data_IF_504378520712
#
_entry.id   IF_504378520712
#
_cell.length_a   1.000
_cell.length_b   1.000
_cell.length_c   1.000
_cell.angle_alpha   90.00
_cell.angle_beta   90.00
_cell.angle_gamma   90.00
#
_symmetry.space_group_name_H-M   'P 1'
#
loop_
_entity.id
_entity.type
_entity.pdbx_description
1 polymer ?
#
# COMPACT_ATOMS: atom_id res chain seq x y z
N UNK A 1 -28.07 -21.43 7.71
CA UNK A 1 -27.73 -20.56 7.41
C UNK A 1 -27.55 -19.28 9.10
N UNK A 2 -28.16 -19.03 9.93
CA UNK A 2 -28.18 -18.44 10.93
C UNK A 2 -27.09 -18.70 11.37
N UNK A 3 -26.76 -19.70 11.66
CA UNK A 3 -25.52 -20.19 12.69
C UNK A 3 -24.04 -19.51 11.54
N UNK A 4 -24.27 -19.49 10.47
CA UNK A 4 -22.77 -19.40 9.89
C UNK A 4 -22.86 -17.63 9.75
N UNK A 5 -23.46 -17.09 10.11
CA UNK A 5 -23.91 -15.72 10.35
C UNK A 5 -23.28 -15.24 11.78
N UNK A 6 -23.63 -16.06 12.88
CA UNK A 6 -23.00 -16.02 14.44
C UNK A 6 -21.80 -16.53 14.54
N UNK A 7 -21.43 -17.42 13.84
CA UNK A 7 -20.10 -18.07 14.66
C UNK A 7 -19.27 -17.97 13.73
N UNK A 8 -18.21 -17.39 13.50
CA UNK A 8 -16.71 -17.70 13.51
C UNK A 8 -15.69 -18.49 13.54
N UNK A 9 -16.52 -19.74 13.93
CA UNK A 9 -15.60 -20.97 14.44
C UNK A 9 -15.71 -22.35 14.28
N UNK A 10 -16.49 -22.45 12.81
CA UNK A 10 -16.90 -23.50 11.69
C UNK A 10 -15.52 -23.25 11.24
N UNK A 11 -14.98 -25.05 11.50
CA UNK A 11 -14.21 -25.27 10.41
C UNK A 11 -14.00 -25.75 8.95
N UNK A 12 -15.58 -26.80 8.85
CA UNK A 12 -15.67 -27.60 7.63
C UNK A 12 -17.39 -27.29 8.16
N UNK A 13 -17.78 -27.54 6.85
CA UNK A 13 -19.04 -27.89 6.68
C UNK A 13 -19.37 -29.46 5.75
N UNK A 14 -20.28 -30.45 6.30
CA UNK A 14 -20.82 -31.57 5.45
C UNK A 14 -22.18 -31.27 5.67
N UNK A 15 -22.25 -31.18 4.33
CA UNK A 15 -23.33 -30.91 3.29
C UNK A 15 -24.15 -32.06 2.37
N UNK A 16 -25.47 -32.26 2.91
CA UNK A 16 -26.20 -33.26 1.77
C UNK A 16 -26.77 -32.56 0.78
N UNK A 17 -26.74 -32.68 -0.10
CA UNK A 17 -27.61 -31.86 -1.28
C UNK A 17 -28.76 -32.26 -1.55
N UNK A 18 -29.27 -33.33 -1.17
CA UNK A 18 -30.77 -33.51 -1.38
C UNK A 18 -31.37 -33.55 0.19
N UNK A 19 -32.15 -32.40 0.09
CA UNK A 19 -33.18 -31.95 1.80
C UNK A 19 -33.89 -31.31 1.27
N UNK A 20 -34.93 -31.49 2.32
CA UNK A 20 -36.15 -30.78 2.35
C UNK A 20 -36.21 -29.38 2.22
N UNK A 21 -37.12 -28.38 1.58
CA UNK A 21 -37.04 -27.24 1.34
C UNK A 21 -35.97 -26.39 1.10
N UNK A 22 -34.99 -26.22 1.44
CA UNK A 22 -34.02 -25.39 1.14
C UNK A 22 -32.69 -26.50 0.68
N UNK A 23 -32.67 -26.72 -0.72
CA UNK A 23 -31.15 -27.75 -1.11
C UNK A 23 -30.03 -27.57 -0.82
N UNK A 24 -28.99 -28.29 -1.03
CA UNK A 24 -27.66 -28.15 -0.91
C UNK A 24 -27.07 -27.21 -1.68
N UNK A 25 -27.76 -26.68 -2.91
CA UNK A 25 -27.12 -26.34 -3.76
C UNK A 25 -27.63 -24.65 -3.64
N UNK A 26 -28.89 -24.45 -3.22
CA UNK A 26 -29.59 -23.55 -2.66
C UNK A 26 -27.83 -23.00 -1.28
N UNK A 27 -27.76 -23.32 -0.52
CA UNK A 27 -26.67 -22.96 0.62
C UNK A 27 -25.35 -23.29 0.04
N UNK A 28 -25.00 -23.52 -1.25
CA UNK A 28 -23.78 -23.17 -1.63
C UNK A 28 -23.39 -21.87 -2.65
N UNK A 29 -25.47 -21.72 -3.07
CA UNK A 29 -25.32 -20.52 -3.51
C UNK A 29 -24.92 -19.03 -2.54
N UNK A 30 -25.41 -19.32 -1.81
CA UNK A 30 -25.62 -18.55 -0.47
C UNK A 30 -23.83 -18.66 -0.31
N UNK A 31 -23.30 -19.47 0.46
CA UNK A 31 -22.38 -19.43 0.64
C UNK A 31 -21.06 -18.65 -0.42
N UNK A 32 -21.35 -18.83 -1.46
CA UNK A 32 -20.34 -18.37 -2.81
C UNK A 32 -20.93 -17.01 -2.75
N UNK A 33 -22.12 -16.18 -2.86
CA UNK A 33 -22.27 -14.81 -2.86
C UNK A 33 -21.05 -14.45 -1.09
N UNK A 34 -21.66 -14.88 -0.33
CA UNK A 34 -20.82 -14.16 0.63
C UNK A 34 -18.90 -14.55 0.17
N UNK A 35 -18.67 -14.90 -0.05
CA UNK A 35 -17.36 -15.91 -0.53
C UNK A 35 -17.23 -16.45 1.08
N UNK A 36 -17.89 -17.03 1.79
CA UNK A 36 -17.88 -17.99 2.72
C UNK A 36 -16.78 -19.30 2.32
N UNK A 37 -17.22 -19.79 0.99
CA UNK A 37 -16.44 -20.78 0.55
C UNK A 37 -14.53 -21.06 0.27
N UNK A 38 -14.49 -19.49 0.55
CA UNK A 38 -12.25 -19.17 0.54
C UNK A 38 -12.12 -19.84 1.92
N UNK A 39 -13.32 -19.56 2.68
CA UNK A 39 -12.81 -19.88 4.12
C UNK A 39 -12.97 -21.04 4.84
N UNK A 40 -14.31 -21.57 4.37
CA UNK A 40 -14.86 -22.52 5.60
C UNK A 40 -15.26 -23.59 4.16
N UNK A 41 -14.00 -24.69 3.91
CA UNK A 41 -14.33 -25.58 3.32
C UNK A 41 -15.61 -26.67 3.35
N UNK A 42 -15.95 -26.71 2.12
CA UNK A 42 -17.38 -27.83 2.34
C UNK A 42 -17.18 -29.25 1.34
N UNK A 43 -17.30 -30.39 2.05
CA UNK A 43 -17.65 -31.94 1.73
C UNK A 43 -19.18 -32.21 1.16
N UNK A 44 -19.26 -32.50 0.19
CA UNK A 44 -20.73 -33.02 -0.36
C UNK A 44 -21.09 -34.13 0.55
N UNK A 45 -22.06 -34.41 0.23
CA UNK A 45 -22.94 -36.09 0.46
C UNK A 45 -23.80 -35.98 -0.17
N UNK A 46 -23.69 -36.82 -0.88
CA UNK A 46 -25.09 -37.66 -2.12
C UNK A 46 -25.09 -38.84 -2.16
N UNK A 47 -26.34 -39.19 -3.26
CA UNK A 47 -25.95 -41.00 -3.39
C UNK A 47 -25.16 -41.02 -4.29
N UNK A 48 -25.52 -42.48 -5.27
CA UNK A 48 -23.92 -42.76 -6.04
C UNK A 48 -24.66 -42.78 -7.17
N UNK A 49 -25.43 -42.33 -7.74
CA UNK A 49 -25.81 -41.92 -9.36
C UNK A 49 -25.62 -40.25 -9.58
N UNK A 50 -24.91 -39.48 -9.33
CA UNK A 50 -25.65 -38.51 -9.51
C UNK A 50 -24.52 -37.91 -9.99
N UNK A 51 -23.80 -37.76 -11.42
CA UNK A 51 -22.60 -37.35 -11.75
C UNK A 51 -22.66 -35.89 -11.91
N UNK A 52 -23.77 -35.20 -13.10
CA UNK A 52 -24.35 -34.32 -12.95
C UNK A 52 -24.19 -33.21 -11.70
N UNK A 53 -24.36 -33.94 -10.30
CA UNK A 53 -24.96 -32.73 -9.39
C UNK A 53 -23.50 -32.63 -8.53
N UNK A 54 -22.81 -33.91 -8.94
CA UNK A 54 -21.14 -33.85 -8.69
C UNK A 54 -20.25 -32.35 -9.31
N UNK A 55 -20.68 -32.71 -10.76
CA UNK A 55 -19.84 -31.32 -11.17
C UNK A 55 -20.33 -30.22 -10.93
N UNK A 56 -21.07 -30.23 -10.98
CA UNK A 56 -22.12 -28.80 -10.20
C UNK A 56 -21.32 -28.25 -9.43
N UNK A 57 -21.91 -29.15 -8.15
CA UNK A 57 -21.45 -28.84 -6.80
C UNK A 57 -19.75 -28.54 -7.13
N UNK A 58 -18.75 -29.07 -7.53
CA UNK A 58 -17.19 -29.03 -8.04
C UNK A 58 -17.46 -27.06 -8.59
N UNK A 59 -18.11 -26.69 -9.32
CA UNK A 59 -18.29 -25.60 -10.21
C UNK A 59 -18.64 -24.74 -9.26
N UNK A 60 -19.38 -24.88 -8.45
CA UNK A 60 -19.74 -23.92 -6.96
C UNK A 60 -18.41 -23.34 -6.33
N UNK A 61 -17.39 -24.63 -6.03
CA UNK A 61 -16.46 -24.23 -5.23
C UNK A 61 -16.35 -25.02 -4.10
N UNK A 62 -16.96 -26.22 -4.25
CA UNK A 62 -16.70 -27.26 -3.01
C UNK A 62 -15.79 -27.99 -3.09
N UNK A 63 -15.27 -28.45 -1.76
CA UNK A 63 -13.55 -29.03 -1.79
C UNK A 63 -13.62 -30.41 -2.18
N UNK A 64 -14.59 -31.19 -1.71
CA UNK A 64 -14.33 -32.63 -2.00
C UNK A 64 -16.60 -33.06 -1.85
N UNK A 65 -16.03 -34.44 -2.10
CA UNK A 65 -17.76 -35.57 -2.40
C UNK A 65 -17.29 -36.38 -1.96
N UNK A 66 -18.37 -37.00 -0.96
CA UNK A 66 -18.48 -38.29 -0.34
C UNK A 66 -19.79 -38.46 -0.82
N UNK A 67 -19.56 -40.05 -1.80
CA UNK A 67 -20.82 -40.94 -2.05
C UNK A 67 -21.27 -41.91 -1.43
N UNK A 68 -22.52 -41.95 -1.12
CA UNK A 68 -23.20 -43.05 0.00
C UNK A 68 -23.34 -44.49 -0.88
N UNK A 69 -23.35 -46.14 -0.46
CA UNK A 69 -22.62 -45.87 1.27
C UNK A 69 -21.63 -45.55 1.76
N UNK A 70 -21.06 -44.95 2.93
CA UNK A 70 -19.62 -44.56 2.98
C UNK A 70 -19.04 -45.44 4.17
N UNK A 71 -17.93 -45.67 4.15
CA UNK A 71 -17.04 -46.01 5.93
C UNK A 71 -16.62 -44.72 6.46
N UNK A 72 -16.80 -45.00 7.48
CA UNK A 72 -16.41 -43.75 8.77
C UNK A 72 -14.78 -43.34 8.45
N UNK A 73 -14.30 -44.71 8.53
CA UNK A 73 -12.98 -44.09 8.36
C UNK A 73 -12.21 -43.44 7.34
N UNK A 74 -13.04 -43.51 6.07
CA UNK A 74 -12.82 -42.74 5.13
C UNK A 74 -12.96 -41.09 4.93
N UNK A 75 -14.52 -40.91 5.59
CA UNK A 75 -14.96 -39.76 6.01
C UNK A 75 -14.24 -38.76 6.72
N UNK A 76 -13.30 -39.63 8.24
CA UNK A 76 -12.56 -38.74 9.12
C UNK A 76 -10.77 -38.71 7.83
N UNK A 77 -10.96 -39.76 7.55
CA UNK A 77 -9.84 -39.30 6.58
C UNK A 77 -9.91 -37.91 5.62
N UNK A 78 -10.78 -37.78 4.89
CA UNK A 78 -10.78 -36.86 4.05
C UNK A 78 -11.45 -35.71 4.75
N UNK A 79 -11.84 -35.39 5.80
CA UNK A 79 -12.04 -34.52 6.63
C UNK A 79 -11.06 -33.30 6.80
N UNK A 80 -10.30 -34.71 7.56
CA UNK A 80 -8.45 -34.40 8.18
C UNK A 80 -7.68 -33.69 6.80
N UNK A 81 -7.85 -34.34 5.97
CA UNK A 81 -7.04 -33.72 5.04
C UNK A 81 -7.17 -32.43 4.34
N UNK A 82 -8.60 -32.16 4.23
CA UNK A 82 -8.91 -30.91 3.67
C UNK A 82 -8.99 -30.31 4.73
N UNK A 83 -9.23 -30.26 6.39
CA UNK A 83 -8.89 -29.36 7.55
C UNK A 83 -7.52 -28.84 7.60
N UNK A 84 -6.51 -30.08 7.21
CA UNK A 84 -4.75 -30.01 7.26
C UNK A 84 -4.36 -28.75 5.93
N UNK A 85 -5.39 -29.11 5.32
CA UNK A 85 -4.65 -28.14 3.18
C UNK A 85 -5.34 -26.74 3.52
N UNK A 86 -6.69 -26.37 4.48
CA UNK A 86 -7.08 -24.97 4.63
C UNK A 86 -6.38 -24.54 5.86
N UNK A 87 -6.23 -25.37 7.00
CA UNK A 87 -5.10 -24.87 7.83
C UNK A 87 -3.63 -24.15 7.17
N UNK A 88 -2.98 -24.86 6.33
CA UNK A 88 -1.84 -24.09 5.91
C UNK A 88 -2.11 -23.71 4.58
N UNK A 89 -3.34 -23.72 3.87
CA UNK A 89 -3.66 -22.28 3.07
C UNK A 89 -3.41 -20.81 3.67
N UNK A 90 -4.54 -20.33 4.98
CA UNK A 90 -4.66 -19.89 5.79
C UNK A 90 -3.43 -19.38 6.33
N UNK A 91 -2.61 -20.54 6.79
CA UNK A 91 -1.53 -19.98 7.78
C UNK A 91 -0.13 -19.32 6.67
N UNK A 92 -0.31 -19.99 5.28
CA UNK A 92 0.87 -19.38 4.24
C UNK A 92 0.06 -17.57 4.06
N UNK A 93 -1.22 -17.69 3.81
CA UNK A 93 -1.70 -16.23 3.40
C UNK A 93 -1.21 -15.56 3.83
N UNK A 94 -1.68 -15.65 5.65
CA UNK A 94 -1.04 -14.83 7.00
C UNK A 94 0.25 -14.32 6.57
N UNK A 95 1.10 -15.42 6.41
CA UNK A 95 3.25 -15.23 6.47
C UNK A 95 2.68 -14.60 5.52
N UNK A 96 2.89 -14.19 4.67
CA UNK A 96 2.61 -13.58 3.27
C UNK A 96 2.23 -12.22 3.23
N UNK A 97 1.07 -11.65 4.15
CA UNK A 97 0.84 -10.58 4.28
C UNK A 97 1.33 -9.83 5.06
N UNK A 98 2.05 -10.42 6.54
CA UNK A 98 2.58 -10.11 7.48
C UNK A 98 3.98 -9.72 7.22
N UNK A 99 4.61 -10.74 6.08
CA UNK A 99 5.93 -10.54 5.44
C UNK A 99 6.05 -8.90 4.50
N UNK A 100 4.52 -8.64 3.96
CA UNK A 100 4.57 -7.70 2.95
C UNK A 100 4.34 -6.27 3.89
N UNK A 101 3.90 -6.34 4.83
CA UNK A 101 3.58 -5.53 6.03
C UNK A 101 5.21 -5.22 6.40
N UNK A 102 5.93 -6.19 6.82
CA UNK A 102 6.83 -5.80 7.51
C UNK A 102 7.98 -4.87 6.87
N UNK A 103 7.87 -5.52 5.12
CA UNK A 103 8.89 -5.22 4.00
C UNK A 103 8.02 -3.80 3.59
N UNK A 104 6.98 -3.06 3.65
CA UNK A 104 6.66 -2.01 3.49
C UNK A 104 6.85 -1.28 5.02
N UNK A 105 6.42 -1.70 6.02
CA UNK A 105 6.62 -1.06 7.46
C UNK A 105 8.65 -0.61 7.68
N UNK A 106 9.47 -1.86 7.30
CA UNK A 106 10.59 -1.52 7.08
C UNK A 106 11.33 -0.33 5.92
N UNK A 107 10.90 -0.56 4.72
CA UNK A 107 11.19 0.50 3.97
C UNK A 107 10.79 1.79 4.43
N UNK A 108 9.56 2.05 4.58
CA UNK A 108 9.47 3.48 5.44
C UNK A 108 10.18 3.72 6.63
N UNK A 109 10.51 3.18 7.02
CA UNK A 109 11.41 3.54 8.23
C UNK A 109 12.60 3.86 7.95
N UNK A 110 13.38 3.06 6.71
CA UNK A 110 14.79 3.27 6.50
C UNK A 110 14.67 4.74 5.66
N UNK A 111 13.60 5.01 4.77
CA UNK A 111 13.53 6.43 3.91
C UNK A 111 13.71 7.54 5.25
N UNK A 112 12.76 7.13 6.25
CA UNK A 112 12.80 8.19 7.54
C UNK A 112 13.74 8.40 8.11
N UNK A 113 14.48 7.30 8.38
CA UNK A 113 15.93 7.48 8.99
C UNK A 113 17.10 8.30 8.13
N UNK A 114 16.63 7.72 6.98
CA UNK A 114 17.90 8.54 5.77
C UNK A 114 17.62 10.03 5.59
N UNK A 115 16.50 10.24 6.34
CA UNK A 115 15.92 12.06 5.50
C UNK A 115 15.82 12.69 7.08
N UNK A 116 15.78 11.55 8.09
CA UNK A 116 16.29 12.66 9.64
C UNK A 116 17.72 12.95 9.70
N UNK A 117 18.55 11.99 9.24
CA UNK A 117 20.34 11.80 8.99
C UNK A 117 20.59 13.43 8.77
N UNK A 118 20.01 13.26 7.43
CA UNK A 118 20.23 14.76 6.33
C UNK A 118 19.42 15.74 7.28
N UNK A 119 18.31 15.80 7.90
CA UNK A 119 17.45 17.40 8.27
C UNK A 119 18.33 17.48 9.45
N UNK A 120 18.63 16.57 10.37
CA UNK A 120 19.91 16.71 11.47
C UNK A 120 21.22 17.66 11.65
N UNK A 121 21.83 17.56 9.97
CA UNK A 121 22.73 18.37 9.57
C UNK A 121 22.33 19.86 9.81
N UNK A 122 20.81 20.25 9.20
CA UNK A 122 20.07 21.33 9.37
C UNK A 122 19.56 22.47 10.58
N UNK A 123 19.94 21.33 11.55
CA UNK A 123 18.90 22.01 12.91
C UNK A 123 17.84 21.71 12.79
N UNK A 124 16.89 21.03 11.91
CA UNK A 124 15.60 20.71 11.79
C UNK A 124 15.25 19.51 12.59
N UNK A 125 13.62 19.62 13.03
CA UNK A 125 13.39 18.35 13.84
C UNK A 125 12.72 17.42 13.84
N UNK A 126 13.20 16.07 13.57
CA UNK A 126 13.24 15.05 12.60
C UNK A 126 11.34 14.76 12.50
N UNK A 127 10.56 15.08 12.99
CA UNK A 127 9.11 15.39 13.51
C UNK A 127 8.65 16.25 11.53
N UNK A 128 10.16 17.06 11.22
CA UNK A 128 9.66 17.34 10.27
C UNK A 128 9.25 16.43 8.85
N UNK A 129 10.28 15.47 8.84
CA UNK A 129 9.43 14.33 7.72
C UNK A 129 8.35 13.99 7.79
N UNK A 130 8.36 13.33 9.27
CA UNK A 130 6.48 13.01 9.05
C UNK A 130 5.63 13.76 9.21
N UNK A 131 5.66 14.83 8.90
CA UNK A 131 4.83 15.81 8.94
C UNK A 131 4.16 15.85 7.44
N UNK A 132 5.90 16.65 6.47
CA UNK A 132 5.37 16.49 5.08
C UNK A 132 5.12 15.02 4.43
N UNK A 133 5.26 14.42 4.78
CA UNK A 133 4.74 12.68 4.58
C UNK A 133 3.18 12.85 4.88
N UNK A 134 2.37 13.22 6.47
CA UNK A 134 0.85 13.28 6.38
C UNK A 134 0.55 14.30 5.66
N UNK A 135 0.95 15.77 5.23
CA UNK A 135 0.51 16.59 4.43
C UNK A 135 0.35 15.82 3.18
N UNK A 136 1.45 15.50 2.86
CA UNK A 136 1.31 15.50 1.31
C UNK A 136 -0.05 14.26 1.05
N UNK A 137 -0.05 13.52 1.99
CA UNK A 137 -0.73 12.22 2.14
C UNK A 137 -1.98 12.78 2.16
N UNK A 138 -2.76 13.39 2.96
CA UNK A 138 -3.93 14.14 3.17
C UNK A 138 -4.54 15.25 2.12
N UNK A 139 -3.22 16.04 1.36
CA UNK A 139 -3.41 16.54 0.64
C UNK A 139 -3.84 16.23 -0.78
N UNK A 140 -3.44 14.90 -0.80
CA UNK A 140 -3.14 14.18 -2.30
C UNK A 140 -4.93 13.40 -2.08
N UNK A 141 -5.03 12.93 -0.85
CA UNK A 141 -6.61 12.19 -0.87
C UNK A 141 -7.62 13.77 -0.93
N UNK A 142 -7.32 14.65 -0.63
CA UNK A 142 -8.27 15.52 -0.69
C UNK A 142 -7.98 15.85 -2.20
N UNK A 143 -7.22 16.52 -2.76
CA UNK A 143 -7.13 16.12 -4.11
C UNK A 143 -8.04 15.51 -5.35
N UNK A 144 -7.87 14.60 -5.31
CA UNK A 144 -9.02 13.09 -6.04
C UNK A 144 -10.16 13.03 -5.83
N UNK A 145 -10.43 13.62 -4.37
CA UNK A 145 -11.77 13.75 -3.87
C UNK A 145 -12.65 15.19 -4.31
N UNK A 146 -11.78 15.95 -5.18
CA UNK A 146 -12.39 17.56 -5.68
C UNK A 146 -12.38 17.70 -7.13
N UNK A 147 -11.24 16.89 -7.98
CA UNK A 147 -10.79 16.71 -9.36
C UNK A 147 -10.78 15.39 -9.86
N UNK A 148 -11.26 15.17 -10.65
CA UNK A 148 -10.70 13.93 -11.57
C UNK A 148 -10.03 13.98 -12.33
N UNK A 149 -9.13 15.34 -12.79
CA UNK A 149 -7.70 16.02 -13.24
C UNK A 149 -6.44 14.69 -13.50
N UNK A 150 -6.61 14.52 -11.95
CA UNK A 150 -4.99 13.19 -11.63
C UNK A 150 -5.63 11.50 -11.44
N UNK A 151 -5.34 11.11 -11.69
CA UNK A 151 -6.12 9.61 -12.02
C UNK A 151 -5.20 8.83 -10.96
N UNK A 152 -4.97 9.52 -9.27
CA UNK A 152 -4.22 8.64 -8.73
C UNK A 152 -5.25 7.85 -7.95
N UNK A 153 -4.23 6.55 -7.76
CA UNK A 153 -4.73 5.16 -6.86
C UNK A 153 -4.47 5.20 -5.54
N UNK A 154 -4.50 4.30 -4.69
CA UNK A 154 -4.22 4.20 -3.18
C UNK A 154 -2.49 4.43 -3.54
N UNK A 155 -2.27 3.36 -4.31
CA UNK A 155 -1.05 2.64 -4.24
C UNK A 155 -0.03 4.08 -4.71
N UNK A 156 -0.29 5.23 -5.56
CA UNK A 156 0.29 6.13 -6.02
C UNK A 156 0.63 7.28 -5.05
N UNK A 157 -0.99 7.66 -4.45
CA UNK A 157 -0.97 8.65 -2.88
C UNK A 157 -0.04 8.17 -1.82
N UNK A 158 0.35 6.19 -2.03
CA UNK A 158 1.25 6.20 -0.64
C UNK A 158 2.34 6.21 -1.92
N UNK A 159 3.08 6.15 -2.67
CA UNK A 159 4.14 6.02 -3.00
C UNK A 159 4.70 7.34 -3.08
N UNK A 160 3.78 8.60 -3.62
CA UNK A 160 4.22 9.84 -3.45
C UNK A 160 4.71 10.38 -1.96
N UNK A 161 3.52 10.18 -1.22
CA UNK A 161 3.70 10.18 0.00
C UNK A 161 4.99 9.81 0.86
N UNK A 162 5.52 8.61 0.54
CA UNK A 162 6.39 8.04 1.00
C UNK A 162 7.93 9.06 0.27
N UNK A 163 7.81 9.28 -0.98
CA UNK A 163 8.97 9.70 -1.82
C UNK A 163 8.99 11.33 -1.41
N UNK A 164 8.02 12.11 -0.59
CA UNK A 164 8.19 13.22 -0.41
C UNK A 164 8.91 13.59 0.58
N UNK A 165 9.16 12.35 1.89
CA UNK A 165 10.41 12.39 2.75
C UNK A 165 11.78 12.39 2.16
N UNK A 166 11.61 12.48 0.40
CA UNK A 166 13.36 12.51 0.35
C UNK A 166 13.74 13.73 -0.49
N UNK A 167 13.02 14.82 -0.47
CA UNK A 167 12.95 15.91 -1.08
C UNK A 167 13.95 16.72 -0.78
N UNK A 168 14.24 16.92 0.31
CA UNK A 168 15.71 17.57 0.83
C UNK A 168 17.49 16.13 1.09
N UNK A 169 16.64 15.49 0.41
CA UNK A 169 18.52 14.64 0.31
C UNK A 169 19.48 15.24 0.17
N UNK A 170 19.23 16.36 -0.79
CA UNK A 170 20.30 16.69 -2.01
C UNK A 170 20.99 17.63 -0.84
N UNK A 171 20.55 18.16 0.22
CA UNK A 171 21.14 19.08 1.53
C UNK A 171 22.59 18.39 2.38
N UNK A 172 22.56 16.97 1.56
CA UNK A 172 24.06 16.56 2.53
C UNK A 172 24.99 17.00 1.42
N UNK A 173 24.91 17.66 0.73
CA UNK A 173 26.08 18.10 -0.06
C UNK A 173 26.25 20.01 0.14
N UNK A 174 25.24 20.22 0.74
CA UNK A 174 25.79 21.67 0.78
C UNK A 174 26.64 22.06 2.21
N UNK A 175 27.41 22.70 2.04
CA UNK A 175 28.76 23.50 3.11
C UNK A 175 28.20 23.75 4.00
N UNK A 176 28.12 22.97 5.28
CA UNK A 176 27.85 23.26 7.10
C UNK A 176 27.64 25.15 7.31
N UNK A 177 28.52 25.48 7.07
CA UNK A 177 28.83 26.89 7.07
C UNK A 177 27.82 27.67 6.66
N UNK A 178 27.64 27.26 5.11
CA UNK A 178 26.27 27.82 4.24
C UNK A 178 25.33 27.59 4.90
N UNK A 179 24.58 26.03 5.10
CA UNK A 179 23.49 25.44 5.55
C UNK A 179 23.22 26.24 6.85
N UNK A 180 23.98 26.37 7.84
CA UNK A 180 23.64 26.43 9.30
C UNK A 180 24.25 28.20 9.42
N UNK A 181 24.34 28.96 8.86
CA UNK A 181 24.95 30.35 8.68
C UNK A 181 23.81 30.98 9.69
N UNK A 182 24.15 32.23 10.65
CA UNK A 182 23.49 32.59 11.72
C UNK A 182 23.57 33.79 10.74
N UNK A 183 21.87 33.82 10.43
CA UNK A 183 21.94 35.43 9.53
C UNK A 183 21.59 35.37 8.09
N UNK A 184 21.33 36.23 7.27
CA UNK A 184 21.32 36.62 6.22
C UNK A 184 21.96 35.81 5.16
N UNK A 185 21.63 35.33 3.89
CA UNK A 185 22.32 34.85 3.08
C UNK A 185 22.85 35.66 2.45
N UNK A 186 24.13 35.50 1.22
CA UNK A 186 24.17 36.42 0.36
C UNK A 186 23.55 35.74 -1.25
N UNK A 187 23.62 36.34 -1.96
CA UNK A 187 22.98 36.20 -3.54
C UNK A 187 23.73 34.47 -3.76
N UNK A 188 24.88 34.40 -3.79
CA UNK A 188 25.86 33.61 -4.24
C UNK A 188 25.53 32.18 -2.90
N UNK A 189 25.72 32.26 -1.80
CA UNK A 189 25.32 31.45 -0.52
C UNK A 189 23.96 30.80 -0.93
N UNK A 190 22.85 31.65 -1.20
CA UNK A 190 21.40 31.50 -1.85
C UNK A 190 21.84 30.07 -2.98
N UNK A 191 22.32 30.90 -3.65
CA UNK A 191 22.57 30.54 -5.06
C UNK A 191 22.95 28.93 -4.64
N UNK A 192 23.70 28.69 -3.59
CA UNK A 192 24.27 27.39 -3.52
C UNK A 192 23.35 26.56 -2.96
N UNK A 193 22.91 26.97 -1.42
CA UNK A 193 21.47 26.22 -1.32
C UNK A 193 20.61 25.91 -2.37
N UNK A 194 20.37 26.17 -3.24
CA UNK A 194 19.22 26.14 -4.06
C UNK A 194 19.23 24.87 -5.12
N UNK A 195 21.08 24.33 -5.01
CA UNK A 195 21.73 23.44 -6.03
C UNK A 195 21.25 22.57 -5.10
N UNK A 196 20.52 22.11 -3.79
CA UNK A 196 20.23 20.71 -3.07
C UNK A 196 19.23 20.53 -4.11
N UNK A 197 18.32 20.91 -5.20
CA UNK A 197 17.39 20.67 -5.89
C UNK A 197 17.70 19.70 -6.97
N UNK A 198 18.92 19.99 -7.62
CA UNK A 198 19.49 19.55 -8.79
C UNK A 198 20.44 18.42 -8.18
N UNK A 199 21.11 18.56 -6.84
CA UNK A 199 21.93 17.39 -6.15
C UNK A 199 21.41 16.35 -5.59
N UNK A 200 19.93 16.44 -4.80
CA UNK A 200 19.24 15.49 -4.69
C UNK A 200 18.58 14.44 -6.29
N UNK A 201 18.22 15.16 -6.81
CA UNK A 201 18.20 14.20 -8.26
C UNK A 201 19.09 13.71 -8.52
N UNK A 202 20.71 14.10 -8.83
CA UNK A 202 21.73 13.98 -8.90
C UNK A 202 21.98 12.64 -8.46
N UNK A 203 22.07 12.29 -7.34
CA UNK A 203 22.02 11.32 -6.12
C UNK A 203 21.34 10.21 -6.54
N UNK A 204 20.10 10.37 -6.76
CA UNK A 204 18.91 9.48 -6.99
C UNK A 204 19.19 8.66 -8.11
N UNK A 205 19.42 9.70 -9.28
CA UNK A 205 19.82 8.86 -10.87
C UNK A 205 21.14 8.45 -10.54
N UNK A 206 22.32 8.58 -9.46
CA UNK A 206 23.30 8.37 -9.65
C UNK A 206 23.19 6.04 -9.14
N UNK A 207 22.19 6.12 -8.62
CA UNK A 207 21.82 5.15 -7.79
C UNK A 207 22.37 4.18 -8.93
N UNK A 208 23.35 2.56 -8.23
CA UNK A 208 23.58 1.62 -9.55
C UNK A 208 22.68 0.75 -9.64
N UNK A 209 21.36 0.70 -8.47
CA UNK A 209 20.05 -0.45 -8.79
C UNK A 209 19.17 0.52 -8.24
N UNK A 210 18.33 -0.16 -9.01
CA UNK A 210 16.77 0.64 -8.50
C UNK A 210 16.45 2.29 -9.05
N UNK A 211 17.13 2.21 -10.55
CA UNK A 211 16.51 3.64 -11.09
C UNK A 211 15.39 3.69 -11.79
N UNK A 212 15.08 2.72 -12.07
CA UNK A 212 13.35 2.07 -12.62
C UNK A 212 12.90 2.04 -11.85
N UNK A 213 12.46 1.91 -10.17
CA UNK A 213 11.60 2.06 -9.33
C UNK A 213 10.92 2.81 -9.13
N UNK A 214 9.69 2.50 -9.16
CA UNK A 214 8.72 3.86 -9.26
C UNK A 214 8.97 4.98 -8.01
N UNK A 215 9.58 4.38 -6.82
CA UNK A 215 9.82 5.30 -5.62
C UNK A 215 10.84 6.35 -6.46
N UNK A 216 11.96 5.81 -6.60
CA UNK A 216 12.91 6.14 -7.34
C UNK A 216 12.99 7.85 -8.21
N UNK A 217 12.33 7.66 -9.27
CA UNK A 217 11.31 8.02 -10.01
C UNK A 217 10.67 9.51 -9.53
N UNK A 218 9.72 9.15 -8.79
CA UNK A 218 8.95 9.81 -7.76
C UNK A 218 9.62 10.70 -7.18
N UNK A 219 10.79 10.32 -6.09
CA UNK A 219 11.49 10.85 -4.97
C UNK A 219 12.78 11.97 -5.74
N UNK A 220 13.20 11.61 -7.40
CA UNK A 220 13.68 12.06 -8.07
C UNK A 220 13.07 13.51 -8.74
N UNK A 221 11.40 13.41 -9.00
CA UNK A 221 11.11 14.19 -9.26
C UNK A 221 10.76 15.30 -8.61
N UNK A 222 10.57 14.89 -7.21
CA UNK A 222 10.13 15.75 -5.54
C UNK A 222 11.92 16.34 -5.87
N UNK A 223 12.78 15.94 -5.47
CA UNK A 223 13.77 16.73 -5.60
C UNK A 223 13.84 17.74 -6.58
N UNK A 224 13.70 17.42 -7.21
CA UNK A 224 14.44 18.23 -8.62
C UNK A 224 13.19 19.21 -8.57
N UNK A 225 11.90 19.20 -8.15
CA UNK A 225 10.82 20.28 -8.64
C UNK A 225 10.09 20.93 -7.55
N UNK A 226 10.13 20.30 -6.28
CA UNK A 226 9.37 20.49 -5.18
C UNK A 226 9.61 22.36 -4.79
N UNK A 227 10.75 22.79 -5.01
CA UNK A 227 10.86 24.64 -5.14
C UNK A 227 10.18 25.00 -6.47
N UNK A 228 9.85 24.42 -7.51
CA UNK A 228 9.10 25.21 -8.54
C UNK A 228 7.45 25.61 -8.10
N UNK A 229 7.18 26.87 -8.99
CA UNK A 229 6.50 27.59 -8.56
C UNK A 229 5.55 27.54 -9.96
N UNK A 230 4.01 27.64 -9.57
CA UNK A 230 2.75 27.61 -10.55
C UNK A 230 2.95 28.73 -11.33
N UNK A 231 3.67 29.77 -10.89
CA UNK A 231 3.79 31.24 -11.70
C UNK A 231 5.19 30.95 -12.40
N UNK A 232 6.09 30.05 -12.56
CA UNK A 232 7.36 30.14 -13.03
C UNK A 232 8.02 30.53 -12.39
N UNK A 233 8.25 31.44 -11.22
CA UNK A 233 9.42 31.86 -10.37
C UNK A 233 9.55 31.27 -9.88
N UNK A 234 9.75 29.66 -9.91
CA UNK A 234 10.64 28.76 -9.12
C UNK A 234 11.85 28.35 -9.95
N UNK A 235 12.32 27.36 -9.12
CA UNK A 235 13.43 26.67 -9.47
C UNK A 235 13.87 25.36 -8.84
N UNK A 236 14.72 24.43 -9.92
CA UNK A 236 15.58 25.05 -10.56
C UNK A 236 15.39 25.12 -12.30
N UNK A 237 14.42 25.06 -13.04
CA UNK A 237 13.92 24.25 -14.51
C UNK A 237 13.52 25.22 -14.93
N UNK A 238 12.22 26.31 -13.76
CA UNK A 238 11.18 27.46 -13.58
C UNK A 238 10.20 26.89 -14.79
N UNK A 239 9.85 25.77 -14.87
CA UNK A 239 8.27 24.95 -14.73
C UNK A 239 7.43 25.91 -14.34
N UNK A 240 6.08 25.82 -15.61
CA UNK A 240 4.93 26.57 -14.83
C UNK A 240 3.51 25.68 -15.18
N UNK A 241 2.78 26.10 -14.58
CA UNK A 241 1.81 24.88 -14.17
C UNK A 241 1.57 23.40 -14.70
N UNK A 242 1.28 23.03 -15.45
CA UNK A 242 1.34 21.49 -15.68
C UNK A 242 2.42 21.17 -15.56
N UNK A 243 3.50 21.98 -16.10
CA UNK A 243 4.90 21.11 -17.02
C UNK A 243 5.44 20.18 -15.35
N UNK A 244 4.97 21.15 -14.44
CA UNK A 244 5.14 20.45 -12.76
C UNK A 244 4.54 18.99 -12.77
N UNK A 245 5.20 18.22 -11.98
CA UNK A 245 4.61 17.04 -11.61
C UNK A 245 3.73 17.05 -10.63
N UNK A 246 2.98 16.47 -10.52
CA UNK A 246 1.95 16.76 -9.33
C UNK A 246 2.63 16.04 -8.20
N UNK A 247 3.34 15.43 -8.25
CA UNK A 247 3.88 15.04 -6.68
C UNK A 247 4.80 16.00 -6.22
N UNK A 248 5.17 16.99 -7.24
CA UNK A 248 6.51 17.79 -6.59
C UNK A 248 5.84 19.31 -5.94
N UNK A 249 4.88 19.53 -6.28
CA UNK A 249 4.06 20.88 -5.61
C UNK A 249 2.65 20.54 -4.50
N UNK A 250 2.73 19.44 -4.29
CA UNK A 250 2.09 18.52 -3.25
C UNK A 250 3.24 18.96 -1.61
N UNK A 251 4.42 18.71 -2.27
CA UNK A 251 5.39 18.33 -1.19
C UNK A 251 5.99 19.52 -0.60
N UNK A 252 5.74 20.69 -1.39
CA UNK A 252 5.87 22.11 -0.78
C UNK A 252 5.01 22.86 -0.54
N UNK A 253 3.73 22.60 -0.21
CA UNK A 253 2.78 23.10 0.02
C UNK A 253 2.90 23.55 1.72
N UNK A 254 3.52 22.40 2.11
CA UNK A 254 3.93 22.46 3.90
C UNK A 254 4.86 24.25 3.96
N UNK A 255 5.73 24.31 3.05
CA UNK A 255 6.48 25.55 3.31
C UNK A 255 5.77 26.81 3.05
N UNK A 256 4.72 26.92 2.51
CA UNK A 256 3.63 28.39 2.22
C UNK A 256 2.80 28.43 3.28
N UNK A 257 2.00 27.60 4.13
CA UNK A 257 1.70 27.76 4.78
C UNK A 257 2.18 28.31 6.25
N UNK A 258 0.43 29.39 6.63
CA UNK A 258 1.56 30.23 7.54
C UNK A 258 1.82 29.37 9.10
N UNK A 259 3.39 29.00 9.56
CA UNK A 259 3.75 28.02 10.65
C UNK A 259 3.85 28.59 11.75
N UNK A 260 3.13 30.19 12.02
CA UNK A 260 2.91 30.84 12.85
C UNK A 260 1.44 31.47 12.98
N UNK A 261 0.52 30.48 13.78
CA UNK A 261 -0.39 30.94 14.63
C UNK A 261 0.33 31.84 15.47
N UNK A 262 0.45 32.83 15.87
CA UNK A 262 0.51 34.06 16.51
C UNK A 262 -0.75 33.86 17.02
N UNK A 263 -0.94 33.50 18.30
CA UNK A 263 -1.65 33.48 19.40
C UNK A 263 -1.63 35.03 20.66
#
# INVERSE_FOLDING_TARGET
MELMRQRTDISLLLLDLMMPGMDGFDVLRVMKYHTWLDEIPVIVISAAEDTANIERAYDLGVADYIRRPFERIMILRRVKNILMLYAKQKRLTRLVTDQVYEKEHNSVLMISILSHVVEFRNSESGLHVLHIRTLTDLLLHQLVQKTDRYQLDESDIALISTASALHDIGKIVIPEEILNKPGRLTEEEYATIKTHTTEGARILKGLAIGQDEPLVKVAHAICRWHHERWDGGGYPDRLKGDEIPIAAPVSYTHLTLPTKLEV
#
